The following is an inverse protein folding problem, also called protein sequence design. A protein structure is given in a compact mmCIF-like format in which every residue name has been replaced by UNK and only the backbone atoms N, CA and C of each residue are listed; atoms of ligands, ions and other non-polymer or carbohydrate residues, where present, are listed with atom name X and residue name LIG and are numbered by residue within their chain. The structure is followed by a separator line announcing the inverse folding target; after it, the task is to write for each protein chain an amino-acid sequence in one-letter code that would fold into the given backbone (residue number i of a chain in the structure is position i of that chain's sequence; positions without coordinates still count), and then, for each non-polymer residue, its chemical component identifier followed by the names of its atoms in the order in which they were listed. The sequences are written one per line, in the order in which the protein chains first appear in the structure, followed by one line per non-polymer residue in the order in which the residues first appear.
data_IF_952042229389
#
_entry.id   IF_952042229389
#
_cell.length_a   1.000
_cell.length_b   1.000
_cell.length_c   1.000
_cell.angle_alpha   90.00
_cell.angle_beta   90.00
_cell.angle_gamma   90.00
#
_symmetry.space_group_name_H-M   'P 1'
#
loop_
_entity.id
_entity.type
_entity.pdbx_description
1 polymer ?
#
# COMPACT_ATOMS: atom_id res chain seq x y z
N UNK A 1 1.96 -23.09 -12.03
CA UNK A 1 2.42 -21.86 -12.27
C UNK A 1 1.65 -21.47 -10.89
N UNK A 2 2.33 -21.31 -9.61
CA UNK A 2 2.03 -20.56 -8.36
C UNK A 2 3.15 -19.44 -8.44
N UNK A 3 2.70 -17.76 -8.69
CA UNK A 3 3.27 -17.29 -8.29
C UNK A 3 2.68 -16.73 -7.17
N UNK A 4 3.54 -16.67 -5.93
CA UNK A 4 2.83 -16.12 -4.79
C UNK A 4 4.80 -16.00 -3.65
N UNK A 5 5.19 -15.39 -4.43
CA UNK A 5 6.56 -15.49 -3.92
C UNK A 5 6.26 -14.38 -2.64
N UNK A 6 5.08 -13.29 -2.49
CA UNK A 6 4.45 -12.35 -1.12
C UNK A 6 3.43 -13.33 -0.75
N UNK A 7 3.74 -13.20 0.50
CA UNK A 7 1.99 -13.71 1.50
C UNK A 7 1.06 -12.52 1.22
N UNK A 8 0.31 -12.08 -0.04
CA UNK A 8 -0.41 -11.44 0.01
C UNK A 8 -1.58 -12.58 -0.10
N UNK A 9 -2.74 -11.91 1.25
CA UNK A 9 -4.38 -12.76 1.45
C UNK A 9 -4.64 -13.32 -0.06
N UNK A 10 -4.93 -14.32 0.34
CA UNK A 10 -6.03 -15.01 -0.92
C UNK A 10 -6.86 -14.44 -1.48
N UNK A 11 -7.72 -13.70 -0.69
CA UNK A 11 -8.78 -13.00 -1.21
C UNK A 11 -8.43 -12.19 -1.81
N UNK A 12 -7.48 -10.88 -1.93
CA UNK A 12 -6.95 -9.93 -2.16
C UNK A 12 -6.37 -10.40 -4.06
N UNK A 13 -5.76 -11.67 -3.81
CA UNK A 13 -5.47 -12.52 -5.34
C UNK A 13 -7.13 -12.55 -6.18
N UNK A 14 -7.81 -12.99 -5.42
CA UNK A 14 -8.88 -13.40 -6.03
C UNK A 14 -9.39 -12.09 -7.14
N UNK A 15 -9.58 -11.16 -6.06
CA UNK A 15 -10.10 -9.87 -6.32
C UNK A 15 -9.38 -9.02 -7.11
N UNK A 16 -8.30 -9.16 -7.61
CA UNK A 16 -7.50 -8.59 -8.61
C UNK A 16 -7.62 -9.62 -9.79
N UNK A 17 -7.57 -11.22 -10.15
CA UNK A 17 -8.14 -11.61 -10.78
C UNK A 17 -9.36 -11.79 -11.68
N UNK A 18 -10.41 -11.34 -10.40
CA UNK A 18 -12.18 -11.20 -11.44
C UNK A 18 -12.01 -10.02 -11.89
N UNK A 19 -11.17 -8.74 -11.30
CA UNK A 19 -11.53 -7.57 -12.38
C UNK A 19 -10.58 -7.83 -13.51
N UNK A 20 -9.79 -8.29 -13.45
CA UNK A 20 -8.59 -8.26 -14.65
C UNK A 20 -9.89 -9.55 -15.95
N UNK A 21 -10.17 -10.41 -15.62
CA UNK A 21 -11.19 -11.31 -16.59
C UNK A 21 -12.57 -10.44 -16.84
N UNK A 22 -13.10 -9.81 -15.98
CA UNK A 22 -14.20 -8.98 -16.35
C UNK A 22 -13.66 -7.83 -17.39
N UNK A 23 -13.22 -6.85 -17.27
CA UNK A 23 -12.21 -6.23 -18.07
C UNK A 23 -11.69 -7.10 -19.56
N UNK A 24 -11.38 -8.02 -19.26
CA UNK A 24 -10.94 -8.76 -20.84
C UNK A 24 -11.94 -9.04 -21.80
N UNK A 25 -13.55 -8.65 -21.39
CA UNK A 25 -14.82 -9.11 -22.17
C UNK A 25 -15.06 -7.31 -22.90
N UNK A 26 -14.68 -6.68 -21.87
CA UNK A 26 -14.66 -4.58 -22.58
C UNK A 26 -13.51 -4.03 -23.10
N UNK A 27 -12.78 -4.64 -24.20
CA UNK A 27 -11.54 -4.11 -24.25
C UNK A 27 -11.51 -2.92 -25.47
N UNK A 28 -11.32 -1.41 -24.73
CA UNK A 28 -11.55 0.02 -25.45
C UNK A 28 -10.01 -0.10 -26.27
N UNK A 29 -10.31 0.17 -27.38
CA UNK A 29 -9.83 0.78 -28.42
C UNK A 29 -8.42 1.89 -28.20
N UNK A 30 -7.71 1.92 -27.24
CA UNK A 30 -6.35 2.77 -28.09
C UNK A 30 -4.98 2.12 -27.48
N UNK A 31 -5.24 1.41 -26.26
CA UNK A 31 -4.15 1.20 -25.39
C UNK A 31 -3.65 -0.10 -25.42
N UNK A 32 -2.10 -0.53 -25.26
CA UNK A 32 -1.74 -1.95 -25.11
C UNK A 32 -2.13 -2.92 -23.58
N UNK A 33 -2.75 -3.99 -24.39
CA UNK A 33 -3.60 -4.98 -23.30
C UNK A 33 -2.45 -5.14 -21.85
N UNK A 34 -0.93 -4.95 -22.31
CA UNK A 34 -0.21 -4.98 -21.04
C UNK A 34 -0.01 -4.03 -20.32
N UNK A 35 -0.23 -2.77 -20.68
CA UNK A 35 -0.54 -1.32 -20.11
C UNK A 35 -2.14 -1.20 -19.10
N UNK A 36 -2.91 -1.78 -19.59
CA UNK A 36 -3.63 -1.78 -19.00
C UNK A 36 -4.36 -2.34 -17.57
N UNK A 37 -3.29 -3.93 -17.77
CA UNK A 37 -3.26 -5.19 -16.60
C UNK A 37 -2.18 -4.29 -15.74
N UNK A 38 -1.15 -3.41 -16.18
CA UNK A 38 -0.61 -2.77 -14.99
C UNK A 38 -1.42 -1.81 -14.01
N UNK A 39 -1.97 -0.76 -14.51
CA UNK A 39 -2.30 0.24 -14.57
C UNK A 39 -3.58 -0.19 -13.75
N UNK A 40 -4.51 -0.91 -14.00
CA UNK A 40 -5.64 -1.88 -12.63
C UNK A 40 -5.02 -2.16 -11.45
N UNK A 41 -3.79 -2.78 -11.89
CA UNK A 41 -3.33 -3.68 -10.20
C UNK A 41 -2.98 -2.47 -9.26
N UNK A 42 -2.28 -1.37 -10.05
CA UNK A 42 -1.86 0.39 -9.70
C UNK A 42 -2.91 0.48 -8.68
N UNK A 43 -4.19 0.65 -9.65
CA UNK A 43 -5.22 1.43 -9.10
C UNK A 43 -5.64 0.79 -8.10
N UNK A 44 -5.87 -0.87 -7.84
CA UNK A 44 -6.58 -1.55 -7.05
C UNK A 44 -5.51 -1.41 -5.86
N UNK A 45 -4.19 -1.59 -6.26
CA UNK A 45 -3.08 -1.25 -4.83
C UNK A 45 -3.26 0.29 -4.11
N UNK A 46 -3.28 1.89 -4.85
CA UNK A 46 -3.87 2.43 -4.33
C UNK A 46 -5.36 2.35 -3.89
N UNK A 47 -6.20 1.80 -4.04
CA UNK A 47 -7.66 1.83 -3.51
C UNK A 47 -7.35 1.08 -2.12
N UNK A 48 -6.53 0.10 -2.37
CA UNK A 48 -6.64 -0.73 -1.03
C UNK A 48 -5.85 -0.34 0.27
N UNK A 49 -4.66 0.41 0.15
CA UNK A 49 -3.63 0.74 0.55
C UNK A 49 -3.75 1.95 1.60
N UNK A 50 -4.75 3.07 0.26
CA UNK A 50 -5.34 4.20 0.95
C UNK A 50 -4.75 5.00 -0.30
N UNK A 51 -5.76 5.88 -0.54
CA UNK A 51 -5.53 6.94 -2.11
C UNK A 51 -4.84 8.65 -1.54
N UNK A 52 -5.08 8.55 -0.11
CA UNK A 52 -4.66 9.70 0.33
C UNK A 52 -3.07 9.93 1.50
N UNK A 53 -2.53 10.67 0.83
CA UNK A 53 -1.22 10.39 2.34
C UNK A 53 -1.71 11.34 3.49
N UNK A 54 -1.34 10.51 4.73
CA UNK A 54 -2.10 11.48 5.76
C UNK A 54 -0.57 11.69 6.66
N UNK A 55 0.12 13.18 6.66
CA UNK A 55 0.89 13.16 7.86
C UNK A 55 1.07 13.23 9.27
N UNK A 56 1.80 12.62 9.95
CA UNK A 56 1.91 12.96 11.55
C UNK A 56 0.73 14.11 12.03
N UNK A 57 0.56 14.22 12.60
CA UNK A 57 -0.43 15.39 13.07
C UNK A 57 0.82 15.56 14.34
N UNK A 58 1.53 16.51 14.63
CA UNK A 58 2.05 16.88 15.74
C UNK A 58 1.50 18.71 16.40
N UNK A 59 0.40 18.73 16.04
CA UNK A 59 -0.45 20.11 16.49
C UNK A 59 -1.41 19.98 17.25
N UNK A 60 -0.43 19.41 18.66
CA UNK A 60 -0.96 19.54 19.84
C UNK A 60 -0.10 20.28 20.76
N UNK A 61 -0.45 20.54 21.94
CA UNK A 61 0.48 21.63 22.92
C UNK A 61 1.89 20.27 23.43
N UNK A 62 2.98 21.01 23.33
CA UNK A 62 3.96 19.93 23.78
C UNK A 62 4.06 19.85 25.14
N UNK A 63 4.51 18.71 25.83
CA UNK A 63 4.80 17.27 24.58
C UNK A 63 4.05 16.54 24.08
N UNK A 64 4.23 15.84 23.10
CA UNK A 64 3.02 15.05 22.22
C UNK A 64 4.23 13.74 22.17
N UNK A 65 3.40 12.92 22.72
CA UNK A 65 3.67 11.41 23.08
C UNK A 65 3.06 10.68 22.35
N UNK A 66 4.13 9.74 21.69
CA UNK A 66 4.16 8.67 20.46
C UNK A 66 4.23 7.39 20.54
N UNK A 67 3.45 6.30 21.19
CA UNK A 67 3.44 5.08 21.37
C UNK A 67 3.91 4.02 19.67
N UNK A 68 4.73 3.37 20.14
CA UNK A 68 5.04 2.58 19.30
C UNK A 68 4.40 0.70 19.08
N UNK A 69 3.61 0.32 18.68
CA UNK A 69 3.03 -0.78 18.65
C UNK A 69 3.13 -2.32 17.79
N UNK A 70 3.12 -3.03 18.13
CA UNK A 70 3.26 -3.91 16.83
C UNK A 70 4.36 -5.07 16.95
N UNK A 71 3.63 -6.40 16.16
CA UNK A 71 4.61 -7.70 16.11
C UNK A 71 5.98 -7.85 16.31
N UNK A 72 6.15 -8.58 17.10
CA UNK A 72 7.57 -8.95 17.60
C UNK A 72 8.58 -8.82 16.14
N UNK A 73 9.75 -8.30 16.22
CA UNK A 73 10.11 -8.28 15.09
C UNK A 73 9.89 -7.26 13.21
N UNK A 74 8.63 -6.74 14.32
CA UNK A 74 8.13 -5.79 12.92
C UNK A 74 9.01 -4.63 12.69
N UNK A 75 10.50 -4.44 13.44
CA UNK A 75 11.01 -3.06 13.45
C UNK A 75 10.18 -1.74 13.96
N UNK A 76 9.82 -2.33 15.14
CA UNK A 76 9.38 -1.06 16.36
C UNK A 76 10.53 0.25 16.37
N UNK A 77 11.85 -0.66 17.26
CA UNK A 77 12.56 0.37 17.83
C UNK A 77 13.64 0.93 16.52
N UNK A 78 13.84 0.38 15.44
CA UNK A 78 14.34 0.83 14.56
C UNK A 78 13.51 2.35 13.65
N UNK A 79 12.16 2.16 13.58
CA UNK A 79 11.45 2.83 13.05
C UNK A 79 11.11 4.01 13.78
N UNK A 80 11.13 3.60 15.44
CA UNK A 80 11.69 5.03 16.18
C UNK A 80 12.83 5.60 15.94
N UNK A 81 13.45 5.14 16.06
CA UNK A 81 14.81 5.48 15.62
C UNK A 81 15.06 7.00 14.12
N UNK A 82 14.72 6.18 13.49
CA UNK A 82 14.66 6.88 11.73
C UNK A 82 13.16 7.67 11.80
N UNK A 83 12.31 7.39 12.76
CA UNK A 83 11.57 8.73 12.57
C UNK A 83 11.39 9.99 13.71
N UNK A 84 12.66 9.72 14.65
CA UNK A 84 12.82 11.06 15.45
C UNK A 84 14.17 11.34 14.81
N UNK A 85 14.56 11.28 14.16
CA UNK A 85 15.98 11.57 13.04
C UNK A 85 15.28 12.76 11.96
N UNK A 86 14.28 11.93 11.18
CA UNK A 86 13.48 12.60 10.39
C UNK A 86 12.73 13.79 11.16
N UNK A 87 11.93 13.83 11.96
CA UNK A 87 11.65 14.39 12.71
C UNK A 87 12.46 16.11 13.62
N UNK A 88 13.29 15.69 13.68
CA UNK A 88 14.71 16.53 14.10
C UNK A 88 15.36 17.22 12.67
N UNK A 89 15.26 16.92 11.70
CA UNK A 89 15.85 17.20 10.31
C UNK A 89 14.56 17.99 9.55
N UNK A 90 13.14 17.95 9.44
CA UNK A 90 12.54 18.26 9.36
C UNK A 90 12.18 19.75 9.66
#
# INVERSE_FOLDING_TARGET
MEPLECNADASYVAAVSNMLRAIGQEVVRSVTPGQMVVKIVHDHLVETLGSTASEINLRAVPPVPVLMVGLQGSGKTTTTAKLALRLVQK
#
